data_IF_988320318987
#
_entry.id   IF_988320318987
#
_cell.length_a   1.000
_cell.length_b   1.000
_cell.length_c   1.000
_cell.angle_alpha   90.00
_cell.angle_beta   90.00
_cell.angle_gamma   90.00
#
_symmetry.space_group_name_H-M   'P 1'
#
loop_
_entity.id
_entity.type
_entity.pdbx_description
1 polymer ?
#
# COMPACT_ATOMS: atom_id res chain seq x y z
N UNK A 1 -3.19 5.24 -44.65
CA UNK A 1 -1.78 5.81 -43.99
C UNK A 1 -2.95 7.18 -42.85
N UNK A 2 -2.67 6.38 -41.96
CA UNK A 2 -2.88 8.02 -41.32
C UNK A 2 -2.60 8.97 -40.46
N UNK A 3 -1.92 10.24 -40.85
CA UNK A 3 -1.16 10.58 -40.20
C UNK A 3 -1.26 10.82 -38.39
N UNK A 4 0.26 10.38 -37.72
CA UNK A 4 -0.11 11.01 -36.61
C UNK A 4 0.26 12.18 -35.53
N UNK A 5 -0.41 13.21 -36.46
CA UNK A 5 -0.97 14.59 -36.68
C UNK A 5 -2.11 14.84 -36.32
N UNK A 6 -3.07 14.29 -36.59
CA UNK A 6 -4.56 14.29 -36.48
C UNK A 6 -5.22 13.98 -35.06
N UNK A 7 -4.35 13.34 -34.13
CA UNK A 7 -5.28 12.68 -32.78
C UNK A 7 -4.85 13.92 -31.77
N UNK A 8 -3.69 14.53 -31.96
CA UNK A 8 -3.21 16.00 -30.59
C UNK A 8 -4.23 17.12 -31.04
N UNK A 9 -4.79 17.61 -32.00
CA UNK A 9 -5.74 18.49 -32.23
C UNK A 9 -6.79 18.31 -31.96
N UNK A 10 -7.85 16.90 -31.38
CA UNK A 10 -8.86 16.93 -31.27
C UNK A 10 -9.00 17.27 -29.32
N UNK A 11 -7.92 16.85 -29.06
CA UNK A 11 -7.41 17.27 -26.86
C UNK A 11 -7.26 18.93 -26.63
N UNK A 12 -6.65 19.47 -28.07
CA UNK A 12 -6.05 21.00 -27.66
C UNK A 12 -7.33 21.98 -26.57
N UNK A 13 -8.21 21.91 -27.20
CA UNK A 13 -9.25 23.27 -26.81
C UNK A 13 -9.98 23.07 -25.47
N UNK A 14 -9.29 22.37 -24.34
CA UNK A 14 -10.10 22.61 -23.54
C UNK A 14 -9.28 21.94 -21.92
N UNK A 15 -7.70 23.06 -22.16
CA UNK A 15 -7.33 23.59 -20.71
C UNK A 15 -7.42 24.56 -20.57
N UNK A 16 -8.76 24.41 -19.51
CA UNK A 16 -9.73 25.66 -19.24
C UNK A 16 -8.84 26.57 -17.99
N UNK A 17 -8.66 27.79 -18.02
CA UNK A 17 -7.68 28.99 -16.95
C UNK A 17 -7.39 27.66 -15.64
N UNK A 18 -8.45 27.11 -15.19
CA UNK A 18 -8.69 26.63 -14.07
C UNK A 18 -7.24 25.51 -13.92
N UNK A 19 -7.31 24.79 -14.87
CA UNK A 19 -6.40 23.46 -15.32
C UNK A 19 -4.96 24.05 -15.45
N UNK A 20 -4.81 24.85 -16.27
CA UNK A 20 -3.66 25.72 -16.35
C UNK A 20 -2.73 26.50 -15.14
N UNK A 21 -4.01 26.90 -14.17
CA UNK A 21 -3.80 27.73 -12.54
C UNK A 21 -3.25 26.32 -12.06
N UNK A 22 -4.01 25.21 -12.30
CA UNK A 22 -3.42 23.85 -11.33
C UNK A 22 -2.35 23.43 -11.63
N UNK A 23 -1.86 22.97 -13.51
CA UNK A 23 -0.82 22.74 -13.80
C UNK A 23 0.53 23.60 -13.04
N UNK A 24 0.13 25.06 -13.28
CA UNK A 24 1.38 26.10 -12.60
C UNK A 24 1.65 25.79 -11.11
N UNK A 25 0.27 25.88 -9.87
CA UNK A 25 0.47 25.49 -9.25
C UNK A 25 1.27 23.98 -8.59
N UNK A 26 0.82 22.57 -9.16
CA UNK A 26 1.75 21.64 -9.22
C UNK A 26 3.69 22.06 -9.91
N UNK A 27 3.37 22.82 -10.47
CA UNK A 27 4.82 23.19 -11.11
C UNK A 27 5.62 23.72 -9.73
N UNK A 28 4.93 24.77 -8.91
CA UNK A 28 5.43 25.58 -7.83
C UNK A 28 5.23 24.88 -6.32
N UNK A 29 4.41 24.18 -6.13
CA UNK A 29 4.30 22.88 -5.43
C UNK A 29 4.72 21.73 -5.31
N UNK A 30 5.48 21.31 -6.03
CA UNK A 30 6.55 19.86 -6.56
C UNK A 30 6.28 18.88 -5.70
N UNK A 31 5.92 19.17 -4.27
CA UNK A 31 5.63 17.86 -2.73
C UNK A 31 4.47 17.64 -2.97
N UNK A 32 2.85 18.27 -3.60
CA UNK A 32 1.78 18.44 -3.53
C UNK A 32 0.56 17.63 -4.52
N UNK A 33 0.22 16.88 -3.78
CA UNK A 33 -0.88 16.42 -5.16
C UNK A 33 -2.11 17.42 -5.32
N UNK A 34 -2.29 18.29 -6.57
CA UNK A 34 -3.15 19.25 -6.55
C UNK A 34 -4.70 18.32 -6.61
N UNK A 35 -5.71 18.82 -5.67
CA UNK A 35 -6.90 18.59 -5.76
C UNK A 35 -7.68 18.75 -6.73
N UNK A 36 -8.10 17.84 -7.59
CA UNK A 36 -8.78 18.36 -8.96
C UNK A 36 -10.26 18.80 -8.28
N UNK A 37 -10.76 18.04 -7.65
CA UNK A 37 -11.59 18.24 -6.88
C UNK A 37 -11.45 18.31 -4.75
N UNK A 38 -11.96 18.55 -4.49
CA UNK A 38 -11.29 18.24 -2.59
C UNK A 38 -12.53 17.01 -2.37
N UNK A 39 -11.53 16.27 -1.57
CA UNK A 39 -13.30 15.03 -1.39
C UNK A 39 -13.60 15.63 -0.21
N UNK A 40 -15.06 15.68 0.15
CA UNK A 40 -15.71 15.53 1.13
C UNK A 40 -15.06 14.87 2.08
N UNK A 41 -14.41 15.41 3.49
CA UNK A 41 -14.31 14.11 4.20
C UNK A 41 -13.66 12.81 4.26
N UNK A 42 -12.19 12.99 3.43
CA UNK A 42 -11.56 11.31 3.08
C UNK A 42 -11.71 10.17 4.32
N UNK A 43 -12.10 9.46 3.80
CA UNK A 43 -12.40 8.41 4.74
C UNK A 43 -11.03 7.22 5.06
N UNK A 44 -10.08 7.82 3.64
CA UNK A 44 -8.92 6.72 3.83
C UNK A 44 -8.07 7.57 3.42
N UNK A 45 -6.43 7.66 3.45
CA UNK A 45 -5.31 8.21 3.20
C UNK A 45 -4.43 7.95 2.19
N UNK A 46 -3.82 7.54 1.05
CA UNK A 46 -3.09 7.19 0.57
C UNK A 46 -1.97 7.82 0.64
N UNK A 47 -0.50 7.47 0.62
CA UNK A 47 0.72 7.99 0.81
C UNK A 47 1.47 7.62 -0.16
N UNK A 48 2.29 8.31 -1.14
CA UNK A 48 3.05 8.39 -2.27
C UNK A 48 4.55 8.77 -0.96
N UNK A 49 5.62 8.03 -0.35
CA UNK A 49 6.48 7.68 0.81
C UNK A 49 7.70 8.02 -0.56
N UNK A 50 8.32 8.76 -0.65
CA UNK A 50 9.77 9.02 -1.24
C UNK A 50 11.14 8.27 -0.56
N UNK A 51 10.65 6.69 -1.81
CA UNK A 51 11.94 6.21 -0.72
C UNK A 51 13.37 7.08 -1.22
N UNK A 52 13.38 7.98 -1.74
CA UNK A 52 14.76 8.78 -2.82
C UNK A 52 15.00 7.72 -3.43
N UNK A 53 15.87 8.90 -4.44
CA UNK A 53 16.11 8.24 -6.36
C UNK A 53 14.71 8.58 -6.77
N UNK A 54 13.73 9.23 -6.52
CA UNK A 54 12.87 9.66 -7.24
C UNK A 54 11.76 8.00 -7.16
N UNK A 55 11.97 7.56 -6.11
CA UNK A 55 10.66 6.57 -6.21
C UNK A 55 9.69 6.64 -5.29
N UNK A 56 8.94 6.40 -5.17
CA UNK A 56 7.75 6.44 -4.69
C UNK A 56 7.27 4.98 -4.02
N UNK A 57 7.09 4.84 -2.49
CA UNK A 57 6.21 3.83 -2.08
C UNK A 57 4.83 4.18 -1.50
N UNK A 58 3.87 3.39 -2.40
CA UNK A 58 2.33 3.96 -1.75
C UNK A 58 1.61 3.04 0.05
N UNK A 59 1.78 3.69 0.43
CA UNK A 59 0.74 3.37 1.87
C UNK A 59 -0.47 3.87 2.36
N UNK A 60 -1.56 3.02 2.52
CA UNK A 60 -2.32 3.08 3.04
C UNK A 60 -2.65 3.72 4.63
N UNK A 61 -3.33 4.98 5.08
CA UNK A 61 -3.77 4.97 6.22
C UNK A 61 -2.84 5.70 7.30
N UNK A 62 -1.08 5.08 7.26
CA UNK A 62 -0.04 5.55 7.51
C UNK A 62 1.43 5.36 7.01
N UNK A 63 2.08 6.01 7.21
CA UNK A 63 3.26 6.50 7.03
C UNK A 63 4.59 5.25 7.60
N UNK A 64 4.15 5.42 8.63
CA UNK A 64 5.41 4.22 9.60
C UNK A 64 4.46 2.60 9.76
N UNK A 65 5.47 2.48 9.45
CA UNK A 65 4.96 0.61 10.12
C UNK A 65 4.64 0.70 11.93
N UNK A 66 3.66 0.32 11.69
CA UNK A 66 3.76 0.20 13.03
C UNK A 66 3.01 -1.05 13.61
N UNK A 67 4.37 -2.00 14.18
CA UNK A 67 4.27 -3.21 14.62
C UNK A 67 3.15 -3.36 15.63
N UNK A 68 2.42 -4.43 15.54
CA UNK A 68 1.32 -4.78 16.93
C UNK A 68 1.96 -5.23 17.95
N UNK A 69 2.18 -4.85 18.76
CA UNK A 69 2.57 -5.21 20.36
C UNK A 69 1.99 -6.65 20.35
N UNK A 70 2.50 -7.86 20.17
CA UNK A 70 1.91 -9.11 20.54
C UNK A 70 2.66 -9.55 21.14
N UNK A 71 2.23 -10.94 21.90
CA UNK A 71 2.76 -12.02 23.11
C UNK A 71 3.10 -12.94 21.80
N UNK A 72 4.13 -14.03 22.21
CA UNK A 72 4.52 -15.16 20.70
C UNK A 72 3.12 -16.11 21.32
N UNK A 73 2.09 -15.72 21.98
CA UNK A 73 0.75 -17.05 21.46
C UNK A 73 0.09 -16.08 20.98
N UNK A 74 -0.49 -14.63 20.88
CA UNK A 74 -1.24 -13.97 19.96
C UNK A 74 -0.45 -13.82 18.65
N UNK A 75 1.01 -13.93 18.19
CA UNK A 75 1.83 -13.96 17.09
C UNK A 75 1.27 -15.71 16.52
N UNK A 76 1.54 -16.85 17.19
CA UNK A 76 1.14 -17.82 16.86
C UNK A 76 -0.21 -18.03 16.25
N UNK A 77 -0.95 -17.02 16.90
CA UNK A 77 -2.69 -17.67 16.63
C UNK A 77 -2.80 -16.89 15.44
N UNK A 78 -2.37 -15.41 15.54
CA UNK A 78 -2.89 -14.75 14.80
C UNK A 78 -1.70 -14.97 13.09
N UNK A 79 -0.79 -15.49 13.56
CA UNK A 79 -0.38 -15.28 12.09
C UNK A 79 0.22 -16.54 11.18
N UNK A 80 0.27 -17.57 12.68
CA UNK A 80 0.56 -18.43 12.12
C UNK A 80 -0.46 -19.68 12.32
N UNK A 81 -1.53 -19.23 12.85
CA UNK A 81 -3.07 -20.14 13.28
C UNK A 81 -2.67 -21.45 14.04
N UNK A 82 -2.17 -21.17 15.35
CA UNK A 82 -1.48 -22.14 16.29
C UNK A 82 -2.40 -21.46 17.33
N UNK A 83 -3.65 -22.04 17.82
CA UNK A 83 -4.44 -21.33 19.05
C UNK A 83 -3.42 -22.12 20.00
N UNK A 84 -2.83 -21.76 21.12
CA UNK A 84 -2.61 -21.89 22.42
C UNK A 84 -3.30 -21.85 23.73
N UNK A 85 -4.00 -22.70 24.67
CA UNK A 85 -4.70 -22.00 25.49
C UNK A 85 -3.65 -21.49 26.89
N UNK A 86 -4.61 -20.78 27.51
CA UNK A 86 -3.73 -20.08 28.44
C UNK A 86 -3.77 -20.74 29.73
N UNK A 87 -5.13 -21.58 29.84
CA UNK A 87 -5.13 -22.22 30.97
C UNK A 87 -5.27 -23.88 30.80
N UNK A 88 -4.81 -24.35 29.54
CA UNK A 88 -5.23 -25.91 29.15
C UNK A 88 -3.86 -26.68 28.90
N UNK A 89 -4.20 -28.13 29.38
CA UNK A 89 -3.27 -28.88 29.34
C UNK A 89 -3.02 -28.92 27.61
N UNK A 90 -1.86 -28.11 26.68
CA UNK A 90 -1.07 -28.00 25.82
C UNK A 90 -0.42 -29.42 25.59
N UNK A 91 -0.70 -30.80 24.41
CA UNK A 91 0.42 -31.80 24.72
C UNK A 91 1.38 -31.92 24.32
N UNK A 92 2.44 -32.55 25.22
CA UNK A 92 3.84 -32.26 25.01
C UNK A 92 4.26 -32.62 23.52
N UNK A 93 2.99 -32.80 22.69
CA UNK A 93 3.56 -32.92 21.15
C UNK A 93 3.28 -31.83 20.33
N UNK A 94 2.53 -31.38 21.00
CA UNK A 94 2.22 -29.80 20.62
C UNK A 94 3.10 -29.02 20.77
N UNK A 95 3.63 -28.88 21.93
CA UNK A 95 4.70 -27.68 22.05
C UNK A 95 6.00 -28.29 21.98
N UNK A 96 6.37 -29.28 21.41
CA UNK A 96 7.50 -29.57 20.70
C UNK A 96 7.71 -29.56 19.56
N UNK A 97 6.65 -29.71 18.77
CA UNK A 97 6.35 -29.34 17.43
C UNK A 97 6.85 -27.83 17.13
N UNK A 98 6.29 -26.52 18.12
CA UNK A 98 6.39 -25.13 18.26
C UNK A 98 7.64 -24.87 18.42
N UNK A 99 8.41 -25.82 19.69
CA UNK A 99 9.65 -25.54 20.04
C UNK A 99 10.83 -26.19 18.66
N UNK A 100 10.51 -26.82 18.38
CA UNK A 100 11.32 -27.44 16.81
C UNK A 100 11.01 -26.36 15.84
N UNK A 101 9.88 -26.09 15.58
CA UNK A 101 9.44 -25.33 13.89
C UNK A 101 10.25 -23.41 14.37
N UNK A 102 10.06 -23.31 15.97
CA UNK A 102 9.62 -22.10 15.95
C UNK A 102 10.90 -21.43 17.59
N UNK A 103 11.29 -22.08 17.93
CA UNK A 103 12.10 -22.15 18.62
C UNK A 103 11.56 -21.76 20.19
N UNK A 104 10.23 -21.66 20.21
CA UNK A 104 9.61 -21.06 21.24
C UNK A 104 9.68 -21.84 22.52
N UNK A 105 9.79 -21.63 23.30
CA UNK A 105 9.31 -22.45 24.54
C UNK A 105 8.35 -22.50 25.34
N UNK A 106 7.85 -23.34 26.04
CA UNK A 106 6.13 -22.79 26.79
C UNK A 106 6.47 -21.74 27.63
N UNK A 107 7.48 -21.56 28.41
CA UNK A 107 7.92 -19.95 29.41
C UNK A 107 7.75 -18.56 28.46
N UNK A 108 8.14 -18.83 27.38
CA UNK A 108 8.31 -17.40 26.21
C UNK A 108 6.45 -16.93 25.96
N UNK A 109 6.13 -17.97 25.78
CA UNK A 109 4.45 -17.87 24.79
C UNK A 109 3.44 -16.42 25.76
N UNK A 110 3.71 -16.17 26.66
CA UNK A 110 3.01 -14.70 27.12
C UNK A 110 4.06 -13.20 27.27
N UNK A 111 5.43 -14.02 26.64
CA UNK A 111 6.24 -12.82 26.81
C UNK A 111 5.95 -11.93 25.30
N UNK A 112 6.54 -10.88 25.25
CA UNK A 112 6.45 -9.79 23.94
C UNK A 112 7.26 -10.74 23.23
N UNK A 113 6.67 -10.85 21.47
CA UNK A 113 7.49 -11.37 20.66
C UNK A 113 8.07 -10.60 19.99
N UNK A 114 9.52 -10.53 19.84
CA UNK A 114 9.96 -9.81 18.93
C UNK A 114 10.07 -10.07 17.33
N UNK A 115 9.30 -8.23 16.92
CA UNK A 115 8.93 -8.35 15.45
C UNK A 115 9.15 -8.88 14.20
N UNK A 116 10.46 -9.32 14.48
CA UNK A 116 10.93 -9.99 13.32
C UNK A 116 10.65 -11.54 13.19
N UNK A 117 9.60 -12.02 14.56
CA UNK A 117 9.35 -13.01 14.27
C UNK A 117 7.80 -13.66 13.38
N UNK A 118 7.12 -12.57 13.34
CA UNK A 118 5.95 -12.64 12.74
C UNK A 118 5.90 -10.92 11.31
N UNK A 119 6.93 -10.93 11.46
CA UNK A 119 7.95 -9.35 10.17
C UNK A 119 6.94 -9.88 8.82
N UNK A 120 7.20 -11.00 8.26
CA UNK A 120 6.97 -11.53 6.96
C UNK A 120 5.39 -11.75 6.83
N UNK A 121 4.94 -12.13 7.54
CA UNK A 121 3.46 -12.35 7.95
C UNK A 121 2.36 -11.00 7.82
N UNK A 122 3.08 -9.95 8.70
CA UNK A 122 2.92 -8.83 8.79
C UNK A 122 2.99 -8.08 7.60
N UNK A 123 4.07 -8.01 7.46
CA UNK A 123 4.67 -7.40 5.82
C UNK A 123 3.73 -8.08 4.38
N UNK A 124 3.46 -8.81 4.33
CA UNK A 124 2.12 -9.54 3.55
C UNK A 124 0.82 -8.36 3.57
N UNK A 125 -0.05 -8.78 4.83
CA UNK A 125 -1.36 -8.75 4.83
C UNK A 125 -1.55 -7.70 5.73
N UNK A 126 -0.90 -6.73 6.26
CA UNK A 126 -1.05 -5.95 7.63
C UNK A 126 -0.60 -4.23 7.23
N UNK A 127 0.64 -4.50 6.70
CA UNK A 127 1.55 -3.64 6.30
C UNK A 127 0.81 -2.22 5.51
N UNK A 128 1.26 -1.22 5.98
CA UNK A 128 0.78 -0.02 5.18
C UNK A 128 0.28 0.17 3.67
N UNK A 129 1.63 -0.32 3.37
CA UNK A 129 2.11 -0.72 1.96
C UNK A 129 1.69 -2.16 1.32
N UNK A 130 1.21 -2.97 1.79
CA UNK A 130 0.15 -4.46 1.60
C UNK A 130 -1.47 -3.72 1.35
N UNK A 131 -1.50 -2.64 2.50
CA UNK A 131 -2.67 -2.11 2.19
C UNK A 131 -3.27 -1.23 1.25
N UNK A 132 -2.09 -0.51 0.85
CA UNK A 132 -2.46 0.10 -0.35
C UNK A 132 -2.80 -1.02 -2.01
N UNK A 133 -1.50 -1.96 -1.55
CA UNK A 133 -1.45 -3.51 -2.78
C UNK A 133 -3.27 -3.53 -2.90
N UNK A 134 -3.70 -4.32 -1.90
CA UNK A 134 -5.05 -4.82 -1.69
C UNK A 134 -6.02 -4.22 -2.34
N UNK A 135 -6.21 -2.92 -1.16
CA UNK A 135 -7.19 -1.48 -1.97
C UNK A 135 -7.27 -0.78 -3.50
N UNK A 136 -5.74 -0.89 -3.99
CA UNK A 136 -5.42 -0.24 -5.24
C UNK A 136 -5.61 -1.63 -6.80
N UNK A 137 -5.66 -2.94 -5.86
CA UNK A 137 -5.57 -3.91 -7.23
C UNK A 137 -7.30 -4.28 -7.07
N UNK A 138 -8.44 -4.46 -6.19
CA UNK A 138 -9.93 -4.23 -6.07
C UNK A 138 -10.48 -3.30 -6.94
N UNK A 139 -9.55 -2.44 -7.44
CA UNK A 139 -10.35 -1.12 -8.31
C UNK A 139 -10.03 -1.02 -9.78
N UNK A 140 -10.80 -0.69 -10.42
CA UNK A 140 -10.55 -0.82 -11.99
C UNK A 140 -9.94 0.50 -12.53
N UNK A 141 -8.61 0.69 -12.41
CA UNK A 141 -7.86 1.54 -12.28
C UNK A 141 -8.12 2.44 -13.70
N UNK A 142 -8.39 1.54 -15.04
CA UNK A 142 -7.88 1.68 -16.32
C UNK A 142 -9.30 1.77 -17.05
N UNK A 143 -9.85 1.33 -16.66
CA UNK A 143 -11.62 1.11 -17.39
C UNK A 143 -11.95 -0.33 -18.21
N UNK A 144 -10.63 -1.04 -17.86
CA UNK A 144 -10.55 -2.18 -18.51
C UNK A 144 -10.73 -3.74 -17.82
N UNK A 145 -11.23 -3.10 -16.27
CA UNK A 145 -11.94 -4.02 -15.57
C UNK A 145 -10.66 -3.91 -14.08
N UNK A 146 -11.45 -5.01 -13.00
CA UNK A 146 -10.35 -5.38 -11.74
C UNK A 146 -9.10 -5.82 -12.23
N UNK A 147 -8.10 -5.77 -10.96
CA UNK A 147 -6.51 -6.25 -10.95
C UNK A 147 -5.65 -5.58 -11.26
N UNK A 148 -4.76 -6.20 -11.42
CA UNK A 148 -3.40 -5.68 -11.15
C UNK A 148 -3.11 -5.26 -13.30
N UNK A 149 -4.24 -5.42 -13.40
CA UNK A 149 -4.50 -4.79 -15.21
C UNK A 149 -3.89 -3.68 -15.53
N UNK A 150 -3.78 -2.86 -16.64
CA UNK A 150 -3.32 -2.11 -17.32
C UNK A 150 -3.03 -0.77 -16.07
N UNK A 151 -1.61 -0.14 -16.01
CA UNK A 151 -1.02 0.60 -15.06
C UNK A 151 -1.73 1.60 -15.06
N UNK A 152 -2.49 2.69 -13.98
CA UNK A 152 -2.94 3.72 -14.65
C UNK A 152 -1.56 4.83 -13.73
N UNK A 153 -1.06 5.37 -15.04
CA UNK A 153 0.35 6.71 -15.03
C UNK A 153 1.43 5.15 -15.08
N UNK A 154 2.45 5.23 -14.04
CA UNK A 154 3.62 4.36 -13.60
C UNK A 154 3.08 3.53 -12.42
N UNK A 155 2.07 3.37 -12.16
CA UNK A 155 1.66 2.35 -10.86
C UNK A 155 2.47 0.73 -11.31
N UNK A 156 3.49 0.79 -10.37
CA UNK A 156 3.90 -1.17 -10.31
C UNK A 156 3.79 -1.65 -8.97
N UNK A 157 2.15 -2.29 -9.42
CA UNK A 157 1.81 -3.27 -8.75
C UNK A 157 3.55 -4.84 -8.19
N UNK A 158 3.82 -4.90 -6.77
CA UNK A 158 5.24 -5.74 -6.70
C UNK A 158 4.33 -6.46 -5.92
N UNK A 159 4.74 -8.01 -5.79
CA UNK A 159 4.93 -9.20 -4.90
C UNK A 159 5.98 -9.67 -4.81
N UNK A 160 6.62 -9.95 -4.15
CA UNK A 160 8.36 -10.33 -3.82
C UNK A 160 7.50 -12.05 -3.94
N UNK A 161 8.45 -12.52 -4.74
CA UNK A 161 8.44 -14.31 -4.68
C UNK A 161 8.63 -14.95 -3.02
N UNK A 162 7.84 -15.55 -2.30
CA UNK A 162 7.81 -15.83 -1.01
C UNK A 162 9.18 -16.41 -0.79
N UNK A 163 10.58 -16.70 -1.80
CA UNK A 163 11.71 -17.09 -1.32
C UNK A 163 12.32 -16.37 -1.45
N UNK A 164 12.05 -15.06 -1.50
CA UNK A 164 13.10 -13.69 -1.72
C UNK A 164 12.81 -12.38 -0.84
N UNK A 165 11.41 -12.26 0.36
CA UNK A 165 11.36 -11.38 1.06
C UNK A 165 9.60 -11.34 0.20
N UNK A 166 9.06 -11.15 1.84
CA UNK A 166 7.73 -10.73 1.72
C UNK A 166 7.23 -9.52 1.16
N UNK A 167 7.87 -8.99 0.51
CA UNK A 167 7.47 -7.24 0.17
C UNK A 167 6.23 -7.49 -1.13
N UNK A 168 5.02 -6.77 -0.48
CA UNK A 168 3.70 -6.76 -1.12
C UNK A 168 3.57 -5.17 -1.53
N UNK A 169 3.59 -4.34 -2.25
CA UNK A 169 3.64 -2.48 -2.39
C UNK A 169 3.19 -2.71 -3.84
N UNK A 170 2.81 -1.14 -3.47
CA UNK A 170 2.83 -0.43 -5.12
C UNK A 170 3.83 0.32 -4.97
N UNK A 171 4.45 0.51 -6.00
CA UNK A 171 5.38 1.84 -6.63
C UNK A 171 5.40 3.14 -7.40
N UNK A 172 5.99 3.81 -7.27
CA UNK A 172 5.88 4.57 -8.71
C UNK A 172 7.06 5.20 -8.44
N UNK A 173 7.27 5.76 -9.72
CA UNK A 173 8.99 6.68 -10.35
C UNK A 173 8.46 7.96 -10.88
N UNK A 174 7.31 8.47 -10.66
CA UNK A 174 6.47 9.77 -10.96
C UNK A 174 5.70 10.30 -10.28
N UNK A 175 5.54 11.43 -9.54
CA UNK A 175 4.51 12.25 -8.93
C UNK A 175 3.68 12.49 -9.70
N UNK A 176 3.71 12.75 -10.75
CA UNK A 176 2.58 13.26 -11.91
C UNK A 176 1.19 11.87 -11.31
N UNK A 177 1.74 10.77 -11.47
CA UNK A 177 0.72 9.00 -10.89
C UNK A 177 -0.16 9.68 -9.84
N UNK A 178 0.18 9.81 -8.65
CA UNK A 178 -0.37 10.66 -7.97
C UNK A 178 -1.72 11.35 -8.32
N UNK A 179 -1.11 12.71 -8.94
CA UNK A 179 -2.57 13.50 -9.56
C UNK A 179 -3.76 12.18 -10.33
N UNK A 180 -2.92 11.34 -11.37
CA UNK A 180 -3.66 11.09 -11.95
C UNK A 180 -4.45 9.79 -11.25
N UNK A 181 -3.81 8.86 -10.05
CA UNK A 181 -4.77 8.18 -9.18
C UNK A 181 -5.88 8.76 -8.22
N UNK A 182 -5.21 9.94 -8.16
CA UNK A 182 -6.63 11.25 -7.28
C UNK A 182 -7.72 11.27 -8.37
N UNK A 183 -7.55 11.92 -9.45
CA UNK A 183 -8.78 11.86 -10.37
C UNK A 183 -9.39 10.42 -10.51
N UNK A 184 -8.94 9.29 -10.45
CA UNK A 184 -9.58 8.15 -10.74
C UNK A 184 -10.04 7.83 -9.70
N UNK A 185 -9.42 8.20 -8.53
CA UNK A 185 -9.96 7.50 -7.33
C UNK A 185 -11.78 8.21 -6.90
N UNK A 186 -11.58 9.76 -7.59
CA UNK A 186 -13.12 10.34 -7.65
C UNK A 186 -13.61 10.20 -8.45
N UNK A 187 -13.50 9.57 -9.76
CA UNK A 187 -14.61 9.31 -10.76
C UNK A 187 -15.10 7.75 -10.70
N UNK A 188 -14.12 7.14 -9.52
CA UNK A 188 -14.93 5.42 -9.35
C UNK A 188 -15.73 5.98 -7.91
N UNK A 189 -15.62 6.84 -7.49
CA UNK A 189 -16.58 7.54 -5.68
C UNK A 189 -15.81 7.07 -4.73
N UNK A 190 -14.29 6.91 -4.78
CA UNK A 190 -13.73 6.71 -3.34
C UNK A 190 -13.54 7.92 -2.99
N UNK A 191 -13.73 8.13 -1.48
CA UNK A 191 -13.25 9.22 -0.83
C UNK A 191 -12.14 9.13 -0.57
N UNK A 192 -10.67 8.71 -0.86
CA UNK A 192 -9.47 8.34 -0.55
C UNK A 192 -9.02 9.30 -1.14
N UNK A 193 -7.95 10.96 0.10
CA UNK A 193 -7.47 11.63 -0.29
C UNK A 193 -5.92 10.82 -0.57
N UNK A 194 -5.29 11.47 -1.84
CA UNK A 194 -3.53 11.54 -1.82
C UNK A 194 -2.75 12.78 -1.55
N UNK A 195 -1.26 12.09 -1.03
CA UNK A 195 -0.02 12.92 -0.41
C UNK A 195 1.11 12.60 -0.69
N UNK A 196 1.65 13.45 -0.72
CA UNK A 196 3.02 13.01 -1.27
C UNK A 196 3.87 13.35 0.15
N UNK A 197 4.87 12.76 0.35
CA UNK A 197 5.68 12.70 2.10
C UNK A 197 7.33 12.09 1.39
N UNK A 198 7.69 12.76 2.08
CA UNK A 198 9.52 12.12 2.40
C UNK A 198 9.67 11.35 3.52
N UNK A 199 10.18 10.54 3.44
CA UNK A 199 10.58 9.40 4.60
C UNK A 199 11.43 10.35 5.80
N UNK A 200 10.84 9.71 6.52
CA UNK A 200 11.06 11.28 8.12
C UNK A 200 11.61 9.96 8.88
#
# INVERSE_FOLDING_TARGET
MLERRSFLIGAGSILTSAYVAKANWFLRNQNAVPPIIKPKEATNKLFFVDQGIGKFELRLDSVSDNFPKLTYREALEKYFYIDIPQNGKTSLSEFRSIHDWYGISPTQLDVIADPMFYVDHWGQWESPNAQAYYYLCDLDLTGEGQGPGPLLGDLHFRMGEVSCGDYLGVLSEDPITASLLQARLIELGHNTSLEIVDLT
#
